data_IF_593961727370
#
_entry.id   IF_593961727370
#
_cell.length_a   1.000
_cell.length_b   1.000
_cell.length_c   1.000
_cell.angle_alpha   90.00
_cell.angle_beta   90.00
_cell.angle_gamma   90.00
#
_symmetry.space_group_name_H-M   'P 1'
#
loop_
_entity.id
_entity.type
_entity.pdbx_description
1 polymer ?
#
# COMPACT_ATOMS: atom_id res chain seq x y z
N UNK A 1 9.68 -5.86 16.55
CA UNK A 1 10.72 -5.47 15.88
C UNK A 1 9.93 -4.15 15.58
N UNK A 2 10.63 -2.71 14.71
CA UNK A 2 10.10 -1.54 14.14
C UNK A 2 10.90 -1.17 12.54
N UNK A 3 10.16 -1.64 11.16
CA UNK A 3 10.86 -1.43 10.05
C UNK A 3 9.49 -0.60 9.39
N UNK A 4 9.88 -1.15 8.41
CA UNK A 4 8.72 -0.80 6.91
C UNK A 4 8.22 -2.20 6.43
N UNK A 5 7.15 -2.09 5.82
CA UNK A 5 6.62 -3.13 5.45
C UNK A 5 7.61 -4.41 4.21
N UNK A 6 8.07 -3.60 3.60
CA UNK A 6 9.07 -4.19 2.64
C UNK A 6 9.87 -4.41 3.11
N UNK A 7 10.65 -3.70 3.68
CA UNK A 7 12.15 -4.54 4.89
C UNK A 7 11.26 -5.52 5.36
N UNK A 8 10.78 -5.48 6.59
CA UNK A 8 10.20 -6.86 6.91
C UNK A 8 10.14 -7.91 6.03
N UNK A 9 9.77 -8.21 4.93
CA UNK A 9 9.84 -8.94 3.97
C UNK A 9 11.01 -9.61 3.63
N UNK A 10 11.64 -8.40 3.12
CA UNK A 10 12.69 -8.61 2.39
C UNK A 10 14.20 -9.51 3.33
N UNK A 11 14.07 -8.87 4.81
CA UNK A 11 15.05 -9.32 6.16
C UNK A 11 14.36 -10.83 6.19
N UNK A 12 13.10 -10.99 6.08
CA UNK A 12 12.52 -12.54 6.09
C UNK A 12 12.99 -13.44 5.25
N UNK A 13 12.58 -13.25 4.23
CA UNK A 13 13.39 -13.93 3.08
C UNK A 13 15.00 -13.97 3.02
N UNK A 14 16.16 -13.26 3.27
CA UNK A 14 17.09 -12.92 3.98
C UNK A 14 17.43 -14.48 5.08
N UNK A 15 16.72 -14.00 6.24
CA UNK A 15 16.79 -15.06 7.15
C UNK A 15 16.42 -16.51 6.53
N UNK A 16 15.56 -16.60 5.88
CA UNK A 16 15.22 -17.85 4.70
C UNK A 16 16.42 -18.61 4.21
N UNK A 17 16.93 -17.73 3.39
CA UNK A 17 18.30 -17.98 2.73
C UNK A 17 19.37 -17.86 3.48
N UNK A 18 19.67 -17.64 4.67
CA UNK A 18 20.73 -18.22 5.28
C UNK A 18 19.95 -18.54 6.46
N UNK A 19 19.45 -20.07 6.49
CA UNK A 19 18.56 -21.15 6.45
C UNK A 19 18.41 -20.76 8.06
N UNK A 20 17.84 -19.88 8.83
CA UNK A 20 16.84 -19.25 9.18
C UNK A 20 16.08 -19.31 9.07
N UNK A 21 14.93 -19.74 9.93
CA UNK A 21 13.51 -20.13 9.78
C UNK A 21 12.97 -18.86 10.62
N UNK A 22 11.96 -17.71 10.48
CA UNK A 22 11.71 -16.51 11.73
C UNK A 22 10.97 -17.02 12.40
N UNK A 23 10.32 -17.75 11.92
CA UNK A 23 8.90 -18.30 13.11
C UNK A 23 9.30 -18.96 14.02
N UNK A 24 10.55 -20.44 13.86
CA UNK A 24 11.09 -21.21 14.81
C UNK A 24 12.37 -20.47 15.41
N UNK A 25 13.14 -19.90 15.01
CA UNK A 25 14.00 -19.33 15.34
C UNK A 25 14.24 -18.12 15.91
N UNK A 26 13.86 -17.12 15.86
CA UNK A 26 13.78 -15.47 15.91
C UNK A 26 12.56 -15.47 17.04
N UNK A 27 12.85 -14.87 17.98
CA UNK A 27 11.61 -14.62 19.32
C UNK A 27 10.77 -13.61 18.84
N UNK A 28 9.87 -13.02 17.52
CA UNK A 28 9.19 -12.11 17.46
C UNK A 28 7.94 -12.30 17.32
N UNK A 29 6.77 -11.96 18.34
CA UNK A 29 5.88 -12.16 18.44
C UNK A 29 4.97 -10.78 17.85
N UNK A 30 5.63 -9.44 17.54
CA UNK A 30 5.24 -8.40 17.27
C UNK A 30 5.95 -7.40 16.05
N UNK A 31 5.57 -7.03 15.13
CA UNK A 31 6.06 -6.05 14.12
C UNK A 31 5.39 -5.49 13.97
N UNK A 32 6.08 -3.91 14.38
CA UNK A 32 5.53 -2.49 13.85
C UNK A 32 5.99 -1.93 12.89
N UNK A 33 5.07 -1.91 11.53
CA UNK A 33 5.71 -1.02 10.47
C UNK A 33 4.95 0.35 10.26
N UNK A 34 5.87 0.96 9.04
CA UNK A 34 5.61 2.39 8.70
C UNK A 34 6.27 2.79 7.79
N UNK A 35 6.03 3.95 7.32
CA UNK A 35 7.05 4.81 6.05
C UNK A 35 6.34 4.39 4.67
N UNK A 36 5.66 3.58 4.62
CA UNK A 36 4.89 3.18 3.07
C UNK A 36 4.08 2.52 2.90
N UNK A 37 3.04 2.09 2.31
CA UNK A 37 2.28 1.47 2.11
C UNK A 37 2.18 -0.24 2.51
N UNK A 38 1.39 -1.02 3.04
CA UNK A 38 1.56 -2.63 3.06
C UNK A 38 0.94 -3.07 4.26
N UNK A 39 1.32 -2.66 5.41
CA UNK A 39 0.79 -3.10 6.37
C UNK A 39 -0.64 -2.58 6.91
N UNK A 40 -1.22 -1.62 6.06
CA UNK A 40 -3.01 -2.13 6.04
C UNK A 40 -3.16 -2.71 5.05
N UNK A 41 -2.35 -2.96 3.67
CA UNK A 41 -2.77 -4.06 2.72
C UNK A 41 -3.16 -5.39 3.26
N UNK A 42 -4.42 -6.14 3.44
CA UNK A 42 -4.65 -7.27 4.38
C UNK A 42 -3.82 -8.71 3.61
N UNK A 43 -3.55 -8.31 2.33
CA UNK A 43 -2.70 -9.45 1.26
C UNK A 43 -0.98 -9.66 1.87
N UNK A 44 -0.85 -8.33 1.75
CA UNK A 44 0.50 -7.80 2.16
C UNK A 44 1.28 -8.28 3.53
N UNK A 45 -0.04 -7.87 4.74
CA UNK A 45 0.24 -7.49 5.91
C UNK A 45 0.34 -9.40 6.57
N UNK A 46 -0.76 -10.02 5.32
CA UNK A 46 -1.08 -11.30 6.10
C UNK A 46 0.32 -12.13 5.58
N UNK A 47 1.37 -11.94 4.40
CA UNK A 47 2.03 -12.57 3.81
C UNK A 47 3.47 -12.49 5.07
N UNK A 48 3.84 -10.92 5.65
CA UNK A 48 4.84 -10.53 6.58
C UNK A 48 3.92 -11.39 7.51
N UNK A 49 3.27 -11.62 8.20
CA UNK A 49 2.94 -12.20 9.29
C UNK A 49 3.04 -13.87 9.28
N UNK A 50 2.82 -14.91 7.85
CA UNK A 50 3.09 -15.98 7.90
C UNK A 50 4.29 -16.08 7.79
N UNK A 51 5.27 -15.16 7.35
CA UNK A 51 6.78 -15.25 7.03
C UNK A 51 7.51 -14.79 8.72
N UNK A 52 6.83 -14.34 9.11
CA UNK A 52 7.45 -13.80 10.66
C UNK A 52 6.98 -15.06 11.60
N UNK A 53 5.75 -15.35 11.53
CA UNK A 53 5.03 -15.67 12.68
C UNK A 53 4.54 -14.75 13.77
N UNK A 54 4.24 -13.61 13.51
CA UNK A 54 4.13 -12.57 14.35
C UNK A 54 2.99 -11.56 13.50
N UNK A 55 2.20 -10.94 14.77
CA UNK A 55 1.64 -9.65 14.18
C UNK A 55 2.00 -8.44 13.80
N UNK A 56 1.63 -8.27 12.61
CA UNK A 56 2.03 -6.69 12.23
C UNK A 56 0.90 -5.68 12.86
N UNK A 57 1.37 -4.61 13.16
CA UNK A 57 0.72 -3.27 13.58
C UNK A 57 1.08 -2.59 12.93
N UNK A 58 -0.21 -1.48 11.75
CA UNK A 58 0.92 0.07 11.29
C UNK A 58 0.56 0.79 11.88
N UNK A 59 1.94 2.01 11.16
CA UNK A 59 1.47 3.37 11.93
C UNK A 59 1.84 4.07 10.64
N UNK A 60 1.00 5.36 10.46
CA UNK A 60 0.87 6.71 9.86
C UNK A 60 1.35 7.64 10.18
N UNK A 61 1.94 8.46 9.85
CA UNK A 61 2.76 9.54 9.89
C UNK A 61 3.46 10.08 8.97
N UNK A 62 4.06 11.08 9.18
CA UNK A 62 4.54 12.25 8.60
C UNK A 62 5.60 13.09 9.75
N UNK A 63 7.06 13.40 9.17
CA UNK A 63 8.09 14.08 9.87
C UNK A 63 7.60 15.81 10.13
N UNK A 64 6.45 16.17 9.26
CA UNK A 64 6.12 17.34 9.32
C UNK A 64 5.61 17.47 10.11
N UNK A 65 4.37 16.51 10.37
CA UNK A 65 3.07 16.39 11.84
C UNK A 65 4.09 16.12 12.90
N UNK A 66 4.13 14.88 13.04
CA UNK A 66 4.66 13.83 14.13
C UNK A 66 4.65 12.36 13.67
N UNK A 67 6.11 11.62 14.25
CA UNK A 67 5.85 10.28 13.48
C UNK A 67 4.67 9.00 13.74
N UNK A 68 4.14 9.61 14.38
CA UNK A 68 3.02 8.38 14.40
C UNK A 68 1.66 8.61 14.52
N UNK A 69 1.09 9.18 13.95
CA UNK A 69 -0.13 10.39 14.16
C UNK A 69 -1.61 9.45 13.89
N UNK A 70 -1.16 8.13 13.45
CA UNK A 70 -2.18 7.02 13.38
C UNK A 70 -2.24 6.29 13.18
N UNK A 71 -2.67 4.94 14.72
CA UNK A 71 -2.03 3.74 14.65
C UNK A 71 -3.17 2.70 14.33
N UNK A 72 -2.51 1.16 14.60
CA UNK A 72 -3.69 0.56 13.69
C UNK A 72 -4.01 -0.18 15.35
N UNK A 73 -5.13 -0.73 15.30
CA UNK A 73 -5.26 -1.88 16.70
C UNK A 73 -5.28 -3.27 16.20
N UNK A 74 -5.21 -3.85 17.39
CA UNK A 74 -6.01 -5.24 17.42
C UNK A 74 -6.85 -6.06 15.95
N UNK A 75 -7.89 -4.89 15.84
CA UNK A 75 -8.70 -5.64 15.24
C UNK A 75 -8.16 -5.29 13.07
N UNK A 76 -7.12 -4.49 13.18
CA UNK A 76 -6.62 -4.54 12.18
C UNK A 76 -7.42 -3.78 10.68
N UNK A 77 -8.50 -3.31 11.51
CA UNK A 77 -9.38 -2.23 10.61
C UNK A 77 -9.23 -0.77 10.96
N UNK A 78 -8.47 -0.22 9.64
CA UNK A 78 -7.87 1.11 10.13
C UNK A 78 -7.14 1.34 10.71
N UNK A 79 -6.44 2.69 10.74
CA UNK A 79 -5.56 3.71 11.73
C UNK A 79 -6.27 4.75 12.88
N UNK A 80 -6.49 4.43 14.01
CA UNK A 80 -7.13 5.53 15.03
C UNK A 80 -6.12 6.42 14.69
N UNK A 81 -6.77 7.61 14.86
CA UNK A 81 -6.33 8.90 14.88
C UNK A 81 -5.72 9.53 16.26
N UNK A 82 -4.65 9.77 16.46
CA UNK A 82 -4.45 10.83 17.91
C UNK A 82 -5.16 12.65 18.00
N UNK A 83 -6.45 12.44 17.97
CA UNK A 83 -7.33 13.31 17.51
C UNK A 83 -7.21 13.89 19.07
N UNK A 84 -6.49 14.16 19.97
CA UNK A 84 -5.69 15.08 21.02
C UNK A 84 -4.65 15.69 20.41
N UNK A 85 -3.84 15.73 19.80
CA UNK A 85 -2.25 16.03 19.08
C UNK A 85 -3.07 16.62 17.67
N UNK A 86 -4.06 15.94 16.70
CA UNK A 86 -4.35 16.48 15.29
C UNK A 86 -5.71 16.26 15.15
N UNK A 87 -6.30 17.50 14.48
CA UNK A 87 -7.77 17.47 13.77
C UNK A 87 -7.27 16.93 11.78
N UNK A 88 -7.64 16.07 11.57
CA UNK A 88 -7.65 15.03 10.10
C UNK A 88 -9.21 15.37 9.43
N UNK A 89 -9.03 16.30 8.16
CA UNK A 89 -10.10 16.28 7.64
C UNK A 89 -9.90 15.88 6.29
N UNK A 90 -11.04 15.19 5.60
CA UNK A 90 -10.52 14.48 4.07
C UNK A 90 -11.29 16.14 3.05
N UNK A 91 -10.44 16.10 1.99
CA UNK A 91 -11.03 17.66 1.45
C UNK A 91 -10.71 16.41 -0.22
N UNK A 92 -11.95 17.29 -1.36
CA UNK A 92 -11.82 16.99 -2.51
C UNK A 92 -10.73 17.58 -2.99
N UNK A 93 -10.14 16.69 -3.92
CA UNK A 93 -8.81 16.77 -4.22
C UNK A 93 -9.00 18.27 -5.79
N UNK A 94 -9.78 18.61 -6.11
CA UNK A 94 -10.13 19.29 -7.17
C UNK A 94 -10.66 20.87 -6.21
N UNK A 95 -11.65 20.98 -5.75
CA UNK A 95 -12.37 21.76 -5.17
C UNK A 95 -11.88 22.24 -3.97
N UNK A 96 -10.75 21.26 -2.93
CA UNK A 96 -10.62 21.72 -1.69
C UNK A 96 -11.74 21.92 -0.42
N UNK A 97 -12.69 21.37 -0.91
CA UNK A 97 -14.24 21.33 -0.16
C UNK A 97 -13.85 20.37 1.18
N UNK A 98 -14.22 20.31 2.20
CA UNK A 98 -14.46 19.29 3.14
C UNK A 98 -15.26 18.45 2.69
N UNK A 99 -15.05 16.61 2.97
CA UNK A 99 -15.90 15.96 2.70
C UNK A 99 -16.36 15.27 3.68
N UNK A 100 -17.45 14.77 3.63
CA UNK A 100 -18.17 13.78 4.93
C UNK A 100 -17.11 12.73 5.03
N UNK A 101 -17.40 12.27 6.59
CA UNK A 101 -16.93 11.07 6.69
C UNK A 101 -17.38 9.70 6.06
N UNK A 102 -16.10 8.65 5.46
CA UNK A 102 -16.49 7.56 4.79
C UNK A 102 -16.07 8.07 3.14
N UNK A 103 -16.41 9.32 2.51
CA UNK A 103 -15.36 9.59 1.80
C UNK A 103 -14.41 10.17 1.10
N UNK A 104 -13.73 9.55 -0.34
CA UNK A 104 -12.19 9.71 -0.36
C UNK A 104 -12.23 11.05 -1.25
N UNK A 105 -10.67 11.38 -0.51
CA UNK A 105 -10.21 12.59 -1.09
C UNK A 105 -8.91 12.77 -0.32
N UNK A 106 -8.44 14.10 -0.40
CA UNK A 106 -6.97 14.44 0.32
C UNK A 106 -6.86 13.95 1.23
N UNK A 107 -6.22 13.68 2.49
CA UNK A 107 -6.23 13.74 3.82
C UNK A 107 -5.33 14.85 4.04
N UNK A 108 -6.07 15.96 4.62
CA UNK A 108 -5.42 17.27 5.44
C UNK A 108 -5.35 17.45 7.06
N UNK A 109 -4.38 18.08 7.33
CA UNK A 109 -4.10 17.65 8.98
C UNK A 109 -3.93 18.98 10.07
N UNK A 110 -4.31 19.30 10.72
CA UNK A 110 -4.42 20.43 11.31
C UNK A 110 -3.38 20.00 13.13
N UNK A 111 -2.46 20.43 13.26
CA UNK A 111 -1.76 20.07 14.50
C UNK A 111 -2.43 21.20 15.49
N UNK A 112 -3.16 20.55 16.89
CA UNK A 112 -3.33 21.09 17.72
C UNK A 112 -2.69 21.47 18.79
N UNK A 113 -1.20 20.86 18.86
CA UNK A 113 -0.53 20.93 20.15
C UNK A 113 1.02 20.77 19.87
N UNK A 114 1.27 21.14 18.74
CA UNK A 114 2.74 21.37 18.12
C UNK A 114 3.19 23.12 18.52
N UNK A 115 3.74 23.51 19.01
CA UNK A 115 4.57 24.59 19.36
C UNK A 115 5.32 25.32 18.35
N UNK A 116 6.57 24.37 17.73
CA UNK A 116 7.39 24.47 17.04
C UNK A 116 6.79 24.13 15.74
N UNK A 117 6.88 25.02 14.96
CA UNK A 117 6.01 25.02 13.21
C UNK A 117 4.67 24.18 13.41
N UNK A 118 4.05 25.19 14.20
CA UNK A 118 1.99 24.29 13.73
C UNK A 118 2.14 24.00 12.15
N UNK A 119 1.54 23.76 11.75
CA UNK A 119 1.24 23.51 10.98
C UNK A 119 -1.01 23.42 10.98
N UNK A 120 -1.43 24.37 10.02
CA UNK A 120 -2.98 24.82 9.47
C UNK A 120 -3.69 23.97 8.52
N UNK A 121 -4.43 23.00 8.03
CA UNK A 121 -4.75 22.19 6.84
C UNK A 121 -3.44 21.99 6.11
N UNK A 122 -2.61 21.10 6.50
CA UNK A 122 -1.76 20.75 5.94
C UNK A 122 -2.35 19.51 4.78
N UNK A 123 -2.25 19.81 3.82
CA UNK A 123 -2.15 19.36 2.71
C UNK A 123 -0.98 17.82 2.14
N UNK A 124 -1.52 16.32 2.71
CA UNK A 124 0.26 15.39 2.94
C UNK A 124 -0.28 15.04 1.33
N UNK A 125 -0.97 15.13 0.34
CA UNK A 125 -0.98 14.33 -0.71
C UNK A 125 -0.85 13.31 -0.68
N UNK A 126 -1.53 12.36 0.19
CA UNK A 126 -1.87 11.32 0.74
C UNK A 126 -3.77 11.38 0.73
N UNK A 127 -4.25 10.34 -0.17
CA UNK A 127 -5.37 9.91 -0.63
C UNK A 127 -5.82 8.61 0.32
N UNK A 128 -7.35 9.17 0.99
CA UNK A 128 -7.75 8.23 2.02
C UNK A 128 -8.93 8.74 2.41
N UNK A 129 -9.84 8.45 3.40
CA UNK A 129 -11.14 8.56 4.04
C UNK A 129 -11.36 8.29 5.36
N UNK A 130 -11.79 8.97 6.60
CA UNK A 130 -11.82 8.77 7.52
C UNK A 130 -13.39 7.97 7.83
N UNK A 131 -13.41 7.71 8.78
CA UNK A 131 -14.39 6.64 9.70
C UNK A 131 -14.39 7.42 11.06
N UNK A 132 -15.65 7.87 11.37
CA UNK A 132 -16.22 7.74 12.40
C UNK A 132 -16.33 6.82 13.71
N UNK A 133 -17.09 5.99 12.56
CA UNK A 133 -17.74 4.60 13.67
C UNK A 133 -16.81 4.03 14.79
N UNK A 134 -17.69 3.37 15.54
CA UNK A 134 -17.17 2.49 16.41
C UNK A 134 -16.48 1.96 16.14
N UNK A 135 -14.87 1.68 16.89
CA UNK A 135 -14.22 0.45 16.35
C UNK A 135 -14.04 -0.71 17.91
N UNK A 136 -14.61 -2.26 17.44
CA UNK A 136 -14.66 -3.13 18.08
C UNK A 136 -13.68 -3.13 19.21
N UNK A 137 -12.26 -2.42 19.07
CA UNK A 137 -11.28 -2.66 20.10
C UNK A 137 -11.80 -1.70 21.13
N UNK A 138 -13.15 -1.05 21.28
CA UNK A 138 -13.61 -0.30 22.32
C UNK A 138 -13.05 1.43 21.98
N UNK A 139 -12.10 1.69 21.10
CA UNK A 139 -11.32 3.06 21.02
C UNK A 139 -12.54 3.97 20.35
N UNK A 140 -12.88 5.47 20.45
CA UNK A 140 -13.59 6.36 20.34
C UNK A 140 -13.09 7.26 19.00
N UNK A 141 -11.62 6.97 19.28
CA UNK A 141 -11.09 7.82 18.09
C UNK A 141 -11.55 7.56 16.77
N UNK A 142 -11.57 8.64 15.57
CA UNK A 142 -11.99 8.27 14.24
C UNK A 142 -10.31 7.49 13.64
N UNK A 143 -11.01 6.01 12.37
CA UNK A 143 -9.96 5.64 11.64
C UNK A 143 -9.62 6.54 10.62
N UNK A 144 -8.55 6.13 10.21
CA UNK A 144 -7.65 6.91 8.54
C UNK A 144 -7.69 5.50 7.94
N UNK A 145 -8.13 5.50 6.70
CA UNK A 145 -7.36 4.42 5.40
C UNK A 145 -6.91 4.94 5.04
N UNK A 146 -5.92 4.85 4.41
CA UNK A 146 -4.84 5.18 3.14
C UNK A 146 -5.00 4.14 1.96
N UNK A 147 -5.18 5.12 0.54
CA UNK A 147 -5.57 4.50 -0.24
C UNK A 147 -4.32 4.63 -1.36
N UNK A 148 -3.27 6.04 -0.86
CA UNK A 148 -2.43 6.04 -1.90
C UNK A 148 -1.73 7.17 -1.65
N UNK A 149 -0.65 7.83 -2.58
CA UNK A 149 -0.52 9.05 -2.85
C UNK A 149 -1.26 9.58 -3.95
N UNK A 150 -1.59 11.15 -4.05
CA UNK A 150 -1.77 11.76 -5.25
C UNK A 150 -1.00 11.43 -6.44
N UNK A 151 0.36 11.98 -6.29
CA UNK A 151 1.41 11.67 -7.27
C UNK A 151 1.54 10.49 -7.59
N UNK A 152 1.25 9.20 -7.31
CA UNK A 152 1.52 8.14 -7.40
C UNK A 152 -0.31 7.90 -8.38
N UNK A 153 -0.98 8.39 -8.14
CA UNK A 153 -2.44 8.24 -9.08
C UNK A 153 -2.17 8.06 -10.02
N UNK A 154 -2.79 7.19 -10.76
CA UNK A 154 -2.88 7.81 -12.26
C UNK A 154 -4.46 7.04 -12.91
N UNK A 155 -4.77 7.68 -13.76
CA UNK A 155 -6.58 8.15 -14.13
C UNK A 155 -6.35 7.20 -15.33
N UNK A 156 -7.61 5.66 -15.40
CA UNK A 156 -7.39 5.50 -16.73
C UNK A 156 -9.22 5.16 -16.84
N UNK A 157 -9.92 5.87 -18.19
CA UNK A 157 -11.03 5.78 -18.54
C UNK A 157 -11.65 6.73 -17.12
N UNK A 158 -11.47 7.52 -16.87
CA UNK A 158 -12.43 8.17 -15.21
C UNK A 158 -11.82 7.31 -14.44
N UNK A 159 -11.58 6.49 -14.34
CA UNK A 159 -11.22 5.36 -12.51
C UNK A 159 -9.59 6.19 -11.83
N UNK A 160 -9.93 6.56 -10.84
CA UNK A 160 -9.04 6.58 -10.41
C UNK A 160 -7.68 5.68 -9.69
N UNK A 161 -7.07 4.65 -9.91
CA UNK A 161 -6.38 3.80 -10.09
C UNK A 161 -4.93 3.70 -9.05
N UNK A 162 -5.14 3.58 -7.97
CA UNK A 162 -3.83 3.72 -7.44
C UNK A 162 -2.57 2.22 -7.35
N UNK A 163 -1.42 2.07 -7.41
CA UNK A 163 -0.48 0.94 -7.30
C UNK A 163 -0.84 0.07 -6.10
N UNK A 164 -1.33 0.87 -5.01
CA UNK A 164 -1.82 -0.01 -4.09
C UNK A 164 -2.84 -1.22 -3.71
N UNK A 165 -3.94 -0.54 -4.87
CA UNK A 165 -5.13 -1.64 -5.37
C UNK A 165 -4.41 -2.85 -5.99
N UNK A 166 -3.76 -2.22 -7.32
CA UNK A 166 -2.67 -3.04 -7.95
C UNK A 166 -1.95 -4.47 -7.31
N UNK A 167 -0.94 -3.81 -6.33
CA UNK A 167 -0.70 -4.90 -5.24
C UNK A 167 -1.36 -5.96 -4.34
N UNK A 168 -2.86 -5.08 -3.79
CA UNK A 168 -3.39 -6.09 -3.20
C UNK A 168 -4.24 -6.96 -4.02
N UNK A 169 -4.34 -6.27 -5.02
CA UNK A 169 -4.75 -7.37 -6.23
C UNK A 169 -3.69 -8.94 -6.50
N UNK A 170 -2.71 -8.15 -6.90
CA UNK A 170 -1.40 -9.12 -7.61
C UNK A 170 -0.97 -10.27 -6.04
N UNK A 171 -0.74 -9.39 -4.98
CA UNK A 171 -0.46 -10.25 -3.51
C UNK A 171 -1.36 -11.41 -2.94
N UNK A 172 -3.01 -11.20 -3.68
CA UNK A 172 -4.04 -12.17 -3.24
C UNK A 172 -4.13 -13.45 -4.24
N UNK A 173 -3.11 -13.21 -5.40
CA UNK A 173 -3.44 -14.21 -6.24
C UNK A 173 -2.38 -15.46 -5.67
N UNK A 174 -2.69 -17.16 -6.12
CA UNK A 174 -2.15 -18.22 -5.63
C UNK A 174 -1.10 -18.37 -7.16
N UNK A 175 -0.30 -18.86 -7.32
CA UNK A 175 0.67 -19.77 -7.80
C UNK A 175 1.84 -18.23 -8.76
N UNK A 176 1.99 -17.13 -7.84
CA UNK A 176 2.61 -16.26 -8.26
C UNK A 176 3.68 -15.65 -7.02
N UNK A 177 4.53 -15.71 -6.79
CA UNK A 177 5.22 -14.50 -5.67
C UNK A 177 4.92 -13.33 -5.17
N UNK A 178 3.93 -12.93 -5.65
CA UNK A 178 3.31 -11.14 -5.32
C UNK A 178 4.53 -10.08 -5.74
N UNK A 179 5.74 -10.62 -6.28
CA UNK A 179 6.38 -9.43 -7.10
C UNK A 179 5.78 -8.74 -8.26
N UNK A 180 5.82 -7.77 -8.01
CA UNK A 180 5.29 -7.01 -9.24
C UNK A 180 5.91 -5.67 -9.95
N UNK A 181 5.68 -5.42 -10.85
CA UNK A 181 6.12 -4.00 -11.64
C UNK A 181 4.97 -3.40 -12.77
N UNK A 182 4.71 -1.81 -12.36
CA UNK A 182 3.54 -1.47 -12.74
C UNK A 182 4.20 -0.41 -14.30
N UNK A 183 4.02 -0.53 -15.55
CA UNK A 183 4.16 0.87 -16.16
C UNK A 183 2.85 1.62 -16.57
N UNK A 184 2.88 2.29 -16.52
CA UNK A 184 2.03 3.68 -16.92
C UNK A 184 2.65 4.45 -18.27
N UNK A 185 1.59 4.32 -19.06
CA UNK A 185 2.01 5.05 -20.93
C UNK A 185 0.97 5.80 -21.06
N UNK A 186 1.51 6.44 -22.86
CA UNK A 186 0.38 7.43 -23.06
C UNK A 186 0.13 6.09 -24.22
N UNK A 187 -0.93 5.45 -24.83
CA UNK A 187 -1.48 4.90 -26.12
C UNK A 187 -2.80 5.68 -26.85
N UNK A 188 -2.39 5.91 -27.82
CA UNK A 188 -3.51 6.39 -28.48
C UNK A 188 -4.08 8.03 -27.94
N UNK A 189 -3.35 8.47 -27.12
CA UNK A 189 -3.73 9.88 -26.58
C UNK A 189 -4.44 9.53 -24.81
N UNK A 190 -4.51 7.88 -24.96
CA UNK A 190 -5.41 7.43 -23.90
C UNK A 190 -4.14 6.85 -22.59
N UNK A 191 -4.35 7.41 -21.52
CA UNK A 191 -3.70 6.60 -20.56
C UNK A 191 -3.83 5.12 -19.88
N UNK A 192 -2.74 4.29 -20.21
CA UNK A 192 -2.53 3.00 -20.03
C UNK A 192 -1.98 2.32 -19.24
N UNK A 193 -1.88 1.05 -18.16
CA UNK A 193 -1.10 0.80 -17.71
C UNK A 193 -1.03 -1.20 -17.76
N UNK A 194 0.39 -1.48 -17.81
CA UNK A 194 0.71 -2.85 -18.17
C UNK A 194 1.67 -3.72 -16.42
N UNK A 195 1.41 -4.46 -16.21
CA UNK A 195 2.01 -5.08 -14.74
C UNK A 195 2.68 -6.75 -15.47
N UNK A 196 3.72 -6.05 -15.14
CA UNK A 196 4.90 -7.51 -14.63
C UNK A 196 4.35 -8.54 -13.46
N UNK A 197 4.76 -9.51 -13.73
CA UNK A 197 4.32 -10.37 -12.60
C UNK A 197 5.36 -11.64 -12.42
N UNK A 198 5.61 -12.34 -11.74
CA UNK A 198 6.56 -13.59 -11.31
C UNK A 198 5.89 -14.34 -10.67
N UNK A 199 6.28 -16.01 -11.07
CA UNK A 199 5.87 -17.29 -11.07
C UNK A 199 6.81 -17.79 -9.87
N UNK A 200 5.94 -18.00 -8.86
CA UNK A 200 6.63 -18.87 -7.45
C UNK A 200 7.51 -20.19 -7.95
N UNK A 201 8.50 -20.50 -7.62
CA UNK A 201 9.57 -21.29 -8.17
C UNK A 201 9.18 -22.71 -8.01
N UNK A 202 9.90 -22.85 -9.45
CA UNK A 202 9.25 -24.51 -10.12
C UNK A 202 7.86 -24.51 -10.41
N UNK A 203 7.17 -23.27 -10.39
CA UNK A 203 6.02 -23.21 -11.53
C UNK A 203 6.10 -23.75 -12.90
N UNK A 204 4.97 -24.59 -12.97
CA UNK A 204 5.08 -25.18 -14.55
C UNK A 204 4.09 -24.50 -14.95
N UNK A 205 3.04 -23.65 -14.76
CA UNK A 205 1.70 -22.93 -15.22
C UNK A 205 1.76 -22.11 -16.42
N UNK A 206 0.84 -22.62 -17.16
CA UNK A 206 1.18 -21.89 -18.82
C UNK A 206 1.20 -19.84 -18.75
N UNK A 207 2.04 -19.24 -18.79
CA UNK A 207 2.06 -17.62 -18.96
C UNK A 207 0.85 -17.01 -19.45
N UNK A 208 0.29 -17.66 -20.64
CA UNK A 208 -1.11 -17.30 -20.99
C UNK A 208 -2.22 -17.25 -19.79
N UNK A 209 -2.38 -18.24 -19.09
CA UNK A 209 -3.21 -18.77 -18.05
C UNK A 209 -3.04 -18.00 -17.18
N UNK A 210 -2.07 -17.86 -16.55
CA UNK A 210 -1.50 -17.33 -15.55
C UNK A 210 -2.00 -15.30 -15.62
N UNK A 211 -1.39 -14.91 -16.87
CA UNK A 211 -1.61 -13.50 -17.10
C UNK A 211 -3.19 -13.34 -17.48
N UNK A 212 -4.07 -14.34 -17.87
CA UNK A 212 -5.15 -13.60 -17.82
C UNK A 212 -6.22 -14.01 -16.52
N UNK A 213 -5.58 -14.80 -15.56
CA UNK A 213 -6.33 -14.72 -14.59
C UNK A 213 -5.97 -13.42 -13.82
N UNK A 214 -4.38 -13.12 -13.51
CA UNK A 214 -4.18 -11.87 -13.12
C UNK A 214 -5.21 -10.26 -13.90
N UNK A 215 -5.10 -10.73 -15.05
CA UNK A 215 -5.88 -9.38 -15.66
C UNK A 215 -7.19 -9.41 -15.89
N UNK A 216 -7.90 -10.42 -15.17
CA UNK A 216 -9.46 -10.94 -14.93
C UNK A 216 -9.60 -10.61 -13.38
N UNK A 217 -8.61 -10.21 -12.21
CA UNK A 217 -8.85 -10.21 -11.27
C UNK A 217 -8.45 -8.76 -11.27
N UNK A 218 -7.76 -7.89 -11.96
CA UNK A 218 -7.18 -6.31 -12.03
C UNK A 218 -8.93 -6.30 -12.40
N UNK A 219 -9.23 -6.75 -13.36
CA UNK A 219 -10.79 -5.88 -13.81
C UNK A 219 -11.62 -5.99 -13.44
N UNK A 220 -11.50 -7.33 -12.47
CA UNK A 220 -12.97 -7.56 -11.62
C UNK A 220 -12.65 -6.52 -10.26
N UNK A 221 -11.78 -6.09 -9.53
CA UNK A 221 -11.31 -5.68 -8.60
C UNK A 221 -11.27 -3.82 -8.34
N UNK A 222 -10.92 -3.53 -9.52
CA UNK A 222 -10.14 -2.22 -9.90
C UNK A 222 -10.93 -1.82 -11.04
N UNK A 223 -11.83 -2.23 -11.97
CA UNK A 223 -12.81 -2.06 -12.69
C UNK A 223 -11.95 -1.24 -13.96
N UNK A 224 -10.64 -1.38 -14.16
CA UNK A 224 -10.26 -1.45 -15.80
C UNK A 224 -8.63 -2.32 -15.72
N UNK A 225 -8.82 -2.68 -17.47
CA UNK A 225 -8.38 -4.02 -17.65
C UNK A 225 -6.92 -3.36 -17.61
N UNK A 226 -5.58 -3.80 -17.68
CA UNK A 226 -4.32 -3.61 -17.95
C UNK A 226 -3.93 -3.68 -19.41
N UNK A 227 -3.40 -3.21 -20.00
CA UNK A 227 -3.05 -3.39 -21.54
C UNK A 227 -1.77 -4.56 -21.89
N UNK A 228 -1.49 -5.05 -21.28
CA UNK A 228 -0.67 -6.50 -21.03
C UNK A 228 -0.45 -6.68 -19.58
N UNK A 229 -0.34 -7.96 -18.77
CA UNK A 229 0.13 -8.71 -18.21
C UNK A 229 1.58 -9.90 -18.90
N UNK A 230 2.60 -9.05 -18.50
CA UNK A 230 3.88 -10.07 -18.80
C UNK A 230 4.47 -10.62 -17.52
N UNK A 231 4.05 -12.10 -17.65
CA UNK A 231 4.92 -13.21 -16.54
C UNK A 231 6.72 -14.04 -17.02
N UNK A 232 7.05 -13.28 -15.60
CA UNK A 232 8.35 -13.50 -15.81
C UNK A 232 8.63 -15.33 -14.81
N UNK A 233 9.58 -15.86 -15.26
CA UNK A 233 10.24 -16.56 -14.44
C UNK A 233 10.45 -16.23 -12.54
N UNK A 234 10.93 -17.37 -12.14
CA UNK A 234 11.62 -17.00 -10.28
C UNK A 234 12.45 -16.91 -10.57
N UNK A 235 12.71 -15.23 -9.49
CA UNK A 235 13.80 -14.33 -9.81
C UNK A 235 14.39 -13.83 -10.81
N UNK A 236 13.48 -13.41 -11.97
CA UNK A 236 13.65 -12.65 -13.14
C UNK A 236 13.37 -11.06 -12.99
N UNK A 237 12.11 -11.06 -12.21
CA UNK A 237 11.60 -10.16 -12.15
C UNK A 237 12.34 -8.82 -10.76
N UNK A 238 13.60 -8.45 -10.68
CA UNK A 238 14.35 -7.82 -9.59
C UNK A 238 13.53 -6.40 -9.20
N UNK A 239 12.65 -6.70 -8.26
CA UNK A 239 11.90 -6.01 -7.62
C UNK A 239 12.34 -5.61 -5.73
N UNK A 240 13.05 -6.89 -4.89
CA UNK A 240 13.37 -7.10 -4.42
C UNK A 240 14.59 -6.57 -3.61
N UNK A 241 15.73 -5.91 -4.68
CA UNK A 241 16.92 -4.49 -4.21
C UNK A 241 16.85 -3.56 -3.73
N UNK A 242 15.54 -3.20 -4.08
CA UNK A 242 15.44 -1.54 -3.66
C UNK A 242 15.09 -0.92 -2.63
N UNK A 243 15.78 -0.21 -1.65
CA UNK A 243 14.99 0.00 -0.59
C UNK A 243 13.77 0.87 -1.02
N UNK A 244 13.41 1.42 -1.92
CA UNK A 244 12.36 2.21 -2.31
C UNK A 244 12.11 1.95 -3.54
N UNK A 245 12.05 0.45 -3.85
CA UNK A 245 11.69 0.15 -5.53
C UNK A 245 10.20 1.00 -5.43
N UNK A 246 10.93 1.82 -6.67
CA UNK A 246 10.26 2.44 -7.92
C UNK A 246 9.18 1.03 -8.63
N UNK A 247 8.11 0.57 -8.30
CA UNK A 247 7.31 -0.40 -8.37
C UNK A 247 6.51 0.09 -9.44
N UNK A 248 6.51 1.53 -9.71
CA UNK A 248 5.91 2.04 -10.73
C UNK A 248 6.45 2.73 -11.40
N UNK A 249 6.57 2.10 -12.97
CA UNK A 249 7.26 3.50 -14.03
C UNK A 249 6.45 4.03 -14.71
N UNK A 250 6.23 5.41 -14.23
CA UNK A 250 5.30 6.07 -15.41
C UNK A 250 6.15 6.45 -16.16
N UNK A 251 5.85 6.32 -17.48
CA UNK A 251 6.72 6.68 -18.78
C UNK A 251 6.03 8.35 -19.32
N UNK A 252 4.97 8.84 -18.64
CA UNK A 252 4.23 9.97 -19.35
C UNK A 252 5.14 11.31 -18.62
N UNK A 253 5.98 10.78 -17.52
CA UNK A 253 6.58 11.68 -17.00
C UNK A 253 8.39 11.64 -17.77
N UNK A 254 8.37 10.66 -18.54
CA UNK A 254 10.01 11.00 -19.28
C UNK A 254 9.99 11.84 -20.07
N UNK A 255 8.94 12.26 -20.74
CA UNK A 255 8.82 12.80 -22.62
C UNK A 255 8.49 14.30 -22.20
N UNK A 256 8.94 14.42 -21.04
CA UNK A 256 8.50 16.37 -20.88
C UNK A 256 9.82 16.98 -20.68
#
# INVERSE_FOLDING_TARGET
>A
MWTSPSYAWQLGEKALQAGIDPKKDLNIKKIIVAGELGGSIGATRKAIEDLWGAEIFDFYGLSDIFGACAAMCEEKDGLHIAENHILVETVDINTGDVLPPGEVGELVFTTLRKHARPLIRFRTGDIGRIDTGKCKCGRTHGRIYINGRKDDMFIISAVNVFPSDIEAVVRDIQGITGEYRIRVFEENFACRYSVEIEKNEGSTENDIEVAERVSAALKSRIGVKPASVTVHEYGELDTRSEHKSSRVIDERKTNK
#
